data_IF_799000127282
#
_entry.id   IF_799000127282
#
_cell.length_a   1.000
_cell.length_b   1.000
_cell.length_c   1.000
_cell.angle_alpha   90.00
_cell.angle_beta   90.00
_cell.angle_gamma   90.00
#
_symmetry.space_group_name_H-M   'P 1'
#
loop_
_entity.id
_entity.type
_entity.pdbx_description
1 polymer ?
#
# COMPACT_ATOMS: atom_id res chain seq x y z
N UNK A 1 -102.12 35.94 22.12
CA UNK A 1 -103.33 35.28 22.43
C UNK A 1 -103.03 34.07 22.94
N UNK A 2 -104.13 34.00 24.17
CA UNK A 2 -104.04 32.56 24.54
C UNK A 2 -102.74 31.48 25.46
N UNK A 3 -102.43 31.18 26.05
CA UNK A 3 -103.28 31.11 27.99
C UNK A 3 -102.85 29.60 27.62
N UNK A 4 -102.41 29.10 28.83
CA UNK A 4 -102.83 28.42 30.23
C UNK A 4 -102.38 27.17 30.11
N UNK A 5 -101.53 26.06 30.94
CA UNK A 5 -101.36 25.84 32.40
C UNK A 5 -102.99 25.16 32.70
N UNK A 6 -102.60 23.96 33.49
CA UNK A 6 -101.91 24.03 34.59
C UNK A 6 -101.82 22.75 35.03
N UNK A 7 -101.08 22.07 36.06
CA UNK A 7 -101.45 22.02 37.27
C UNK A 7 -100.53 22.41 38.69
N UNK A 8 -100.54 22.55 39.37
CA UNK A 8 -101.17 23.02 40.36
C UNK A 8 -101.13 22.17 41.94
N UNK A 9 -100.77 22.50 42.69
CA UNK A 9 -100.34 22.75 44.07
C UNK A 9 -99.50 23.27 45.16
N UNK A 10 -99.53 24.04 45.14
CA UNK A 10 -100.53 24.59 46.15
C UNK A 10 -100.51 23.62 48.13
N UNK A 11 -99.71 24.05 48.57
CA UNK A 11 -100.26 24.39 49.97
C UNK A 11 -100.00 25.05 50.71
N UNK A 12 -100.80 25.84 51.43
CA UNK A 12 -100.60 27.18 52.13
C UNK A 12 -100.59 26.59 53.30
N UNK A 13 -99.54 27.13 53.90
CA UNK A 13 -99.57 27.59 55.34
C UNK A 13 -98.67 29.19 55.09
N UNK A 14 -99.83 29.80 56.65
CA UNK A 14 -100.07 31.52 56.43
C UNK A 14 -99.17 31.79 57.39
N UNK A 15 -98.62 32.86 57.05
CA UNK A 15 -97.93 34.16 58.39
C UNK A 15 -97.83 33.43 59.26
N UNK A 16 -96.63 33.86 60.32
CA UNK A 16 -96.84 34.29 61.81
C UNK A 16 -95.29 34.76 61.83
N UNK A 17 -95.49 36.16 62.14
CA UNK A 17 -94.61 37.17 62.91
C UNK A 17 -92.96 37.59 62.35
N UNK A 18 -93.11 38.40 62.26
CA UNK A 18 -91.71 39.59 62.56
C UNK A 18 -91.47 39.05 63.91
N UNK A 19 -90.21 38.96 63.69
CA UNK A 19 -89.70 38.81 65.15
C UNK A 19 -87.98 39.68 65.31
N UNK A 20 -87.31 40.36 65.56
CA UNK A 20 -86.64 41.25 65.64
C UNK A 20 -85.31 40.13 65.99
N UNK A 21 -84.10 40.47 65.16
CA UNK A 21 -82.58 40.76 65.72
C UNK A 21 -81.88 40.91 65.21
N UNK A 22 -81.24 42.66 65.18
CA UNK A 22 -79.92 42.91 64.34
C UNK A 22 -79.07 42.71 65.81
N UNK A 23 -78.05 42.14 64.74
CA UNK A 23 -76.36 41.76 65.22
C UNK A 23 -75.71 40.14 64.57
N UNK A 24 -75.33 39.98 63.73
CA UNK A 24 -73.68 39.62 63.34
C UNK A 24 -73.43 39.67 61.75
N UNK A 25 -72.93 41.59 61.50
CA UNK A 25 -72.52 41.71 61.14
C UNK A 25 -70.61 41.10 61.29
N UNK A 26 -70.29 40.04 61.25
CA UNK A 26 -68.96 39.62 61.73
C UNK A 26 -68.64 38.47 60.11
N UNK A 27 -69.50 37.69 59.45
CA UNK A 27 -68.43 36.80 58.30
C UNK A 27 -69.68 36.47 57.56
N UNK A 28 -69.33 37.77 56.66
CA UNK A 28 -70.11 37.42 54.98
C UNK A 28 -68.98 37.75 53.66
N UNK A 29 -67.81 35.82 54.11
CA UNK A 29 -67.17 35.50 53.24
C UNK A 29 -67.62 35.01 52.26
N UNK A 30 -67.30 35.24 51.21
CA UNK A 30 -67.85 34.92 49.53
C UNK A 30 -68.39 33.40 49.82
N UNK A 31 -69.13 33.15 49.52
CA UNK A 31 -69.43 31.52 49.28
C UNK A 31 -68.71 30.87 48.94
N UNK A 32 -67.83 30.86 47.78
CA UNK A 32 -66.82 30.07 47.14
C UNK A 32 -65.38 29.93 48.07
N UNK A 33 -65.22 31.04 48.91
CA UNK A 33 -64.22 31.38 49.72
C UNK A 33 -64.41 31.10 51.60
N UNK A 34 -65.06 29.84 51.80
CA UNK A 34 -65.29 29.32 52.75
C UNK A 34 -63.85 28.58 53.23
N UNK A 35 -63.22 29.10 54.35
CA UNK A 35 -61.51 28.47 54.57
C UNK A 35 -61.42 27.90 55.42
N UNK A 36 -62.92 27.18 55.98
CA UNK A 36 -63.35 25.91 56.90
C UNK A 36 -62.71 24.79 56.27
N UNK A 37 -63.02 24.34 55.02
CA UNK A 37 -62.84 23.19 54.31
C UNK A 37 -61.66 23.12 53.47
N UNK A 38 -60.63 24.22 53.69
CA UNK A 38 -59.76 24.82 52.72
C UNK A 38 -58.28 23.81 53.79
N UNK A 39 -58.38 24.16 55.21
CA UNK A 39 -57.59 23.29 55.91
C UNK A 39 -57.13 21.59 55.81
N UNK A 40 -58.84 21.12 55.22
CA UNK A 40 -58.54 19.44 55.22
C UNK A 40 -58.09 19.75 53.59
N UNK A 41 -57.93 19.91 53.06
CA UNK A 41 -58.21 19.88 51.13
C UNK A 41 -56.30 20.04 51.22
N UNK A 42 -55.85 20.93 52.63
CA UNK A 42 -54.38 20.93 52.17
C UNK A 42 -53.85 20.17 52.66
N UNK A 43 -54.28 19.39 53.96
CA UNK A 43 -53.56 18.11 54.33
C UNK A 43 -54.07 17.29 54.09
N UNK A 44 -55.16 17.02 53.08
CA UNK A 44 -55.06 15.23 52.28
C UNK A 44 -54.00 15.96 50.76
N UNK A 45 -53.70 17.02 50.13
CA UNK A 45 -52.73 17.58 49.42
C UNK A 45 -51.73 17.28 49.64
N UNK A 46 -51.53 16.94 50.93
CA UNK A 46 -49.89 17.04 51.65
C UNK A 46 -49.62 15.45 51.17
N UNK A 47 -50.60 14.80 52.51
CA UNK A 47 -50.99 13.12 52.43
C UNK A 47 -50.94 12.85 51.06
N UNK A 48 -51.40 12.85 49.82
CA UNK A 48 -51.37 12.35 48.41
C UNK A 48 -50.26 12.69 47.91
N UNK A 49 -49.90 13.94 48.20
CA UNK A 49 -48.45 14.69 47.38
C UNK A 49 -47.45 13.88 48.22
N UNK A 50 -47.42 13.76 48.95
CA UNK A 50 -46.08 12.79 49.94
C UNK A 50 -46.03 11.24 49.64
N UNK A 51 -47.34 11.16 49.60
CA UNK A 51 -47.16 9.82 49.11
C UNK A 51 -47.14 9.18 47.53
N UNK A 52 -47.38 10.22 46.84
CA UNK A 52 -46.63 10.20 45.48
C UNK A 52 -45.60 10.63 44.52
N UNK A 53 -45.27 11.75 46.11
CA UNK A 53 -43.78 11.92 45.74
C UNK A 53 -42.98 10.73 46.20
N UNK A 54 -42.96 9.67 47.02
CA UNK A 54 -42.16 8.99 47.87
C UNK A 54 -42.31 7.96 46.36
N UNK A 55 -43.92 7.52 46.28
CA UNK A 55 -43.42 6.16 45.20
C UNK A 55 -42.62 7.08 43.67
N UNK A 56 -42.88 8.30 43.26
CA UNK A 56 -42.18 9.11 42.23
C UNK A 56 -40.74 8.91 42.35
N UNK A 57 -40.41 9.33 43.64
CA UNK A 57 -39.21 8.62 43.96
C UNK A 57 -38.17 7.83 43.94
N UNK A 58 -38.83 6.67 44.76
CA UNK A 58 -38.52 5.14 45.07
C UNK A 58 -38.82 4.76 43.61
N UNK A 59 -39.62 4.51 42.81
CA UNK A 59 -40.36 3.37 41.84
C UNK A 59 -39.87 4.40 40.89
N UNK A 60 -40.20 5.34 40.19
CA UNK A 60 -40.10 6.14 38.81
C UNK A 60 -38.52 6.09 38.60
N UNK A 61 -38.33 7.35 39.33
CA UNK A 61 -36.64 7.93 38.85
C UNK A 61 -35.76 6.87 38.51
N UNK A 62 -35.50 5.83 39.85
CA UNK A 62 -34.31 4.54 39.41
C UNK A 62 -34.44 4.35 38.20
N UNK A 63 -35.53 3.53 38.03
CA UNK A 63 -36.20 2.66 36.44
C UNK A 63 -35.62 3.57 35.42
N UNK A 64 -36.18 4.83 35.39
CA UNK A 64 -35.34 5.86 34.05
C UNK A 64 -34.37 5.45 34.57
N UNK A 65 -33.33 6.29 34.77
CA UNK A 65 -31.89 6.57 35.82
C UNK A 65 -31.07 4.77 34.82
N UNK A 66 -31.68 3.81 35.49
CA UNK A 66 -31.31 2.18 34.94
C UNK A 66 -31.26 2.19 32.88
N UNK A 67 -32.01 2.77 32.57
CA UNK A 67 -32.58 2.96 31.20
C UNK A 67 -31.04 3.41 30.65
N UNK A 68 -30.97 4.72 31.38
CA UNK A 68 -29.97 5.91 31.37
C UNK A 68 -28.83 5.39 30.88
N UNK A 69 -28.30 5.11 32.31
CA UNK A 69 -27.00 3.81 32.44
C UNK A 69 -26.96 2.77 31.32
N UNK A 70 -27.64 1.97 31.34
CA UNK A 70 -27.57 0.81 30.39
C UNK A 70 -27.43 1.23 28.89
N UNK A 71 -28.25 2.47 28.39
CA UNK A 71 -27.30 3.34 27.25
C UNK A 71 -26.26 3.68 27.25
N UNK A 72 -25.51 4.49 28.26
CA UNK A 72 -24.52 4.80 28.28
C UNK A 72 -23.54 3.55 28.42
N UNK A 73 -23.51 2.89 28.97
CA UNK A 73 -22.84 1.89 29.22
C UNK A 73 -22.74 1.03 27.93
N UNK A 74 -23.35 0.81 27.19
CA UNK A 74 -23.73 0.54 25.92
C UNK A 74 -22.68 0.87 24.98
N UNK A 75 -23.11 2.13 24.49
CA UNK A 75 -22.53 3.73 24.24
C UNK A 75 -20.77 3.51 24.15
N UNK A 76 -20.47 3.36 25.73
CA UNK A 76 -19.18 3.44 26.07
C UNK A 76 -18.64 2.48 25.43
N UNK A 77 -19.40 1.03 25.43
CA UNK A 77 -18.73 -0.12 25.64
C UNK A 77 -18.25 -0.56 23.99
N UNK A 78 -19.87 0.00 23.49
CA UNK A 78 -19.64 0.11 21.57
C UNK A 78 -17.91 0.91 21.08
N UNK A 79 -18.19 2.31 21.78
CA UNK A 79 -16.51 2.95 21.06
C UNK A 79 -15.65 2.17 21.64
N UNK A 80 -15.49 1.49 23.15
CA UNK A 80 -14.21 1.30 22.90
C UNK A 80 -13.96 0.00 22.57
N UNK A 81 -15.07 -0.69 21.73
CA UNK A 81 -14.60 -2.09 21.11
C UNK A 81 -14.35 -1.45 19.82
N UNK A 82 -14.84 -0.47 19.07
CA UNK A 82 -14.28 0.63 17.84
C UNK A 82 -12.85 0.55 18.04
N UNK A 83 -12.56 1.31 18.88
CA UNK A 83 -11.41 2.21 19.62
C UNK A 83 -9.97 0.85 19.18
N UNK A 84 -10.83 -0.18 19.85
CA UNK A 84 -9.56 -1.38 19.71
C UNK A 84 -9.66 -2.47 18.06
N UNK A 85 -10.87 -2.41 17.85
CA UNK A 85 -10.88 -2.51 15.98
C UNK A 85 -10.05 -2.15 15.24
N UNK A 86 -9.96 -0.50 15.35
CA UNK A 86 -9.60 0.53 14.86
C UNK A 86 -7.73 0.12 15.34
N UNK A 87 -7.50 0.19 16.54
CA UNK A 87 -6.02 0.02 16.95
C UNK A 87 -5.23 -1.04 16.38
N UNK A 88 -6.16 -2.36 16.54
CA UNK A 88 -5.95 -3.63 15.57
C UNK A 88 -5.38 -3.51 14.29
N UNK A 89 -6.77 -2.79 13.20
CA UNK A 89 -6.39 -2.71 11.87
C UNK A 89 -5.21 -1.60 11.63
N UNK A 90 -5.08 -0.59 12.75
CA UNK A 90 -3.93 0.71 12.57
C UNK A 90 -2.43 -0.36 12.30
N UNK A 91 -2.33 -1.62 13.76
CA UNK A 91 -1.26 -2.28 13.75
C UNK A 91 -1.21 -2.91 12.47
N UNK A 92 -1.72 -3.76 12.16
CA UNK A 92 -2.04 -4.41 10.45
C UNK A 92 -1.91 -4.15 9.82
N UNK A 93 -1.88 -2.50 9.57
CA UNK A 93 -1.71 -1.79 8.14
C UNK A 93 -0.17 -1.28 8.56
N UNK A 94 -0.03 -0.70 9.48
CA UNK A 94 1.94 -0.32 9.84
C UNK A 94 2.35 -1.69 9.82
N UNK A 95 2.10 -2.78 9.35
CA UNK A 95 3.05 -4.34 9.36
C UNK A 95 2.91 -4.86 7.90
N UNK A 96 1.99 -4.01 7.55
CA UNK A 96 1.53 -4.66 5.92
C UNK A 96 2.62 -3.56 5.32
N UNK A 97 2.46 -2.00 5.47
CA UNK A 97 3.41 -1.57 4.84
C UNK A 97 4.93 -1.91 5.07
N UNK A 98 5.51 -1.86 6.20
CA UNK A 98 6.53 -2.66 6.74
C UNK A 98 6.82 -3.62 5.58
N UNK A 99 6.06 -4.71 5.74
CA UNK A 99 6.24 -5.90 4.70
C UNK A 99 6.43 -6.10 3.26
N UNK A 100 5.58 -4.81 3.07
CA UNK A 100 6.01 -4.54 1.40
C UNK A 100 7.02 -3.73 1.20
N UNK A 101 7.70 -2.72 2.20
CA UNK A 101 8.62 -1.69 1.84
C UNK A 101 9.93 -3.23 2.11
N UNK A 102 10.06 -3.68 3.26
CA UNK A 102 10.87 -4.84 3.12
C UNK A 102 11.38 -5.70 2.14
N UNK A 103 9.65 -6.41 1.12
CA UNK A 103 9.81 -7.00 0.35
C UNK A 103 10.61 -6.66 -0.97
N UNK A 104 9.82 -5.10 -0.89
CA UNK A 104 10.52 -3.91 -2.32
C UNK A 104 12.38 -4.28 -2.19
N UNK A 105 12.56 -3.81 -0.79
CA UNK A 105 13.77 -3.47 -0.74
C UNK A 105 14.84 -4.88 -0.91
N UNK A 106 14.38 -5.99 -0.73
CA UNK A 106 14.66 -7.26 -0.98
C UNK A 106 14.81 -7.33 -2.60
N UNK A 107 13.33 -7.50 -3.07
CA UNK A 107 13.98 -7.49 -4.64
C UNK A 107 15.01 -6.64 -5.04
N UNK A 108 14.95 -5.38 -4.93
CA UNK A 108 16.22 -4.43 -5.68
C UNK A 108 17.45 -5.03 -5.32
N UNK A 109 17.48 -5.49 -4.20
CA UNK A 109 19.13 -6.08 -3.69
C UNK A 109 19.22 -7.38 -4.72
N UNK A 110 17.74 -7.99 -4.85
CA UNK A 110 18.44 -9.52 -5.51
C UNK A 110 18.12 -8.88 -7.16
N UNK A 111 17.88 -7.84 -7.44
CA UNK A 111 17.86 -7.19 -8.65
C UNK A 111 19.39 -6.66 -9.11
N UNK A 112 20.06 -5.96 -8.03
CA UNK A 112 21.04 -5.29 -8.26
C UNK A 112 22.17 -6.43 -7.83
N UNK A 113 22.19 -7.19 -7.77
CA UNK A 113 23.22 -8.12 -7.01
C UNK A 113 23.17 -9.57 -8.03
N UNK A 114 21.93 -9.73 -8.79
CA UNK A 114 22.14 -10.66 -9.75
C UNK A 114 22.46 -10.16 -11.37
N UNK A 115 22.34 -8.96 -11.45
CA UNK A 115 22.84 -7.77 -12.38
C UNK A 115 24.46 -7.62 -12.36
N UNK A 116 24.69 -7.64 -11.24
CA UNK A 116 26.12 -7.21 -11.24
C UNK A 116 26.81 -8.98 -11.41
N UNK A 117 26.41 -9.67 -10.51
CA UNK A 117 26.93 -11.42 -11.10
C UNK A 117 26.78 -11.66 -12.19
N UNK A 118 26.06 -10.89 -12.89
CA UNK A 118 25.46 -11.72 -14.54
C UNK A 118 26.45 -10.65 -15.23
N UNK A 119 26.76 -8.84 -14.99
CA UNK A 119 28.15 -8.46 -15.97
C UNK A 119 29.44 -9.26 -15.12
N UNK A 120 29.78 -9.67 -14.41
CA UNK A 120 30.69 -10.11 -13.89
C UNK A 120 31.21 -11.29 -14.79
N UNK A 121 30.55 -12.14 -15.10
CA UNK A 121 30.13 -13.45 -15.31
C UNK A 121 30.31 -13.26 -17.02
N UNK A 122 29.61 -11.98 -17.06
CA UNK A 122 30.14 -12.09 -18.70
C UNK A 122 31.13 -11.12 -19.17
N UNK A 123 31.65 -10.17 -18.34
CA UNK A 123 32.99 -9.85 -18.35
C UNK A 123 34.11 -11.06 -18.45
N UNK A 124 34.75 -12.19 -17.77
CA UNK A 124 35.11 -13.15 -17.11
C UNK A 124 35.03 -14.27 -18.80
N UNK A 125 33.31 -14.54 -18.79
CA UNK A 125 33.58 -15.03 -20.23
C UNK A 125 33.85 -14.42 -21.75
N UNK A 126 33.99 -12.78 -21.78
CA UNK A 126 34.14 -12.03 -22.53
C UNK A 126 35.85 -12.23 -23.20
N UNK A 127 36.48 -12.30 -21.35
CA UNK A 127 38.19 -12.25 -21.56
C UNK A 127 38.86 -13.35 -21.85
N UNK A 128 37.85 -14.77 -21.29
CA UNK A 128 38.26 -15.73 -21.43
C UNK A 128 37.83 -16.38 -23.47
N UNK A 129 36.28 -15.68 -23.59
CA UNK A 129 36.84 -16.01 -25.09
C UNK A 129 37.81 -14.87 -26.00
N UNK A 130 38.55 -13.80 -25.58
CA UNK A 130 39.50 -12.93 -26.54
C UNK A 130 40.71 -13.59 -26.47
N UNK A 131 41.09 -14.16 -24.84
CA UNK A 131 42.17 -14.80 -24.65
C UNK A 131 42.15 -16.14 -26.02
N UNK A 132 41.16 -16.73 -26.22
CA UNK A 132 40.92 -18.37 -27.20
C UNK A 132 41.36 -17.34 -28.49
N UNK A 133 40.64 -16.41 -29.05
CA UNK A 133 40.53 -15.76 -30.13
C UNK A 133 41.86 -15.52 -30.06
N UNK A 134 42.75 -14.55 -29.66
CA UNK A 134 43.80 -14.04 -29.69
C UNK A 134 45.33 -15.47 -29.84
N UNK A 135 44.77 -16.25 -29.30
CA UNK A 135 45.43 -17.54 -29.36
C UNK A 135 45.73 -18.46 -30.62
N UNK A 136 43.92 -18.29 -30.86
CA UNK A 136 43.74 -19.18 -32.60
C UNK A 136 44.33 -17.97 -33.26
N UNK A 137 44.08 -17.02 -33.09
CA UNK A 137 44.91 -15.87 -34.56
C UNK A 137 46.21 -15.78 -34.41
N UNK A 138 47.30 -16.01 -33.47
CA UNK A 138 48.22 -16.56 -33.31
C UNK A 138 48.54 -17.70 -34.04
N UNK A 139 47.81 -18.82 -33.78
CA UNK A 139 48.30 -20.09 -34.26
C UNK A 139 47.79 -19.89 -36.03
N UNK A 140 47.04 -19.45 -36.04
CA UNK A 140 46.87 -18.86 -37.88
C UNK A 140 47.73 -18.14 -38.49
N UNK A 141 48.18 -16.90 -37.92
CA UNK A 141 49.43 -16.20 -38.44
C UNK A 141 50.86 -17.05 -38.40
N UNK A 142 51.13 -17.80 -37.28
CA UNK A 142 52.33 -19.13 -37.93
C UNK A 142 51.76 -20.07 -38.75
N UNK A 143 50.50 -20.17 -38.95
CA UNK A 143 50.42 -21.34 -39.83
C UNK A 143 50.43 -21.05 -41.49
N UNK A 144 50.00 -19.43 -41.42
CA UNK A 144 50.71 -18.55 -42.41
C UNK A 144 51.87 -18.59 -43.27
N UNK A 145 52.54 -18.47 -42.21
CA UNK A 145 54.17 -17.73 -41.92
C UNK A 145 54.45 -18.91 -42.62
N UNK A 146 54.09 -20.37 -42.44
CA UNK A 146 54.95 -21.27 -42.64
C UNK A 146 54.26 -21.83 -44.22
N UNK A 147 53.44 -21.72 -44.31
CA UNK A 147 52.99 -21.81 -45.75
C UNK A 147 53.14 -20.58 -46.73
N UNK A 148 53.56 -19.62 -46.39
CA UNK A 148 54.28 -18.74 -47.39
C UNK A 148 55.74 -19.30 -47.35
N UNK A 149 56.27 -19.32 -46.26
CA UNK A 149 58.08 -19.89 -46.50
C UNK A 149 58.20 -21.03 -47.22
N UNK A 150 57.43 -22.23 -47.47
CA UNK A 150 57.32 -23.17 -47.93
C UNK A 150 56.67 -23.17 -49.29
N UNK A 151 56.11 -21.77 -49.71
CA UNK A 151 55.82 -21.74 -51.15
C UNK A 151 56.98 -20.86 -51.72
N UNK A 152 57.42 -20.20 -50.92
CA UNK A 152 58.80 -19.23 -51.44
C UNK A 152 59.96 -20.19 -51.58
N UNK A 153 60.12 -21.14 -50.93
CA UNK A 153 61.10 -22.16 -50.66
C UNK A 153 60.65 -23.15 -52.20
N UNK A 154 59.76 -23.15 -52.53
CA UNK A 154 59.27 -24.09 -53.53
C UNK A 154 59.47 -23.21 -54.95
N UNK A 155 58.87 -22.13 -55.00
CA UNK A 155 59.17 -21.30 -55.91
C UNK A 155 60.62 -20.93 -56.25
N UNK A 156 61.59 -21.01 -55.23
CA UNK A 156 62.93 -20.74 -55.74
C UNK A 156 63.70 -21.96 -56.18
N UNK A 157 63.60 -23.64 -55.55
CA UNK A 157 64.06 -24.47 -55.81
C UNK A 157 63.08 -25.07 -57.80
N UNK A 158 62.25 -24.53 -57.67
CA UNK A 158 61.38 -24.52 -59.37
C UNK A 158 62.53 -23.53 -60.14
N UNK A 159 62.14 -22.24 -59.76
CA UNK A 159 63.19 -21.41 -60.35
C UNK A 159 65.17 -22.06 -60.67
N UNK A 160 65.53 -22.28 -59.95
CA UNK A 160 66.70 -23.22 -60.32
C UNK A 160 66.67 -23.75 -61.12
N UNK A 161 65.89 -24.96 -60.91
CA UNK A 161 65.41 -25.90 -61.99
C UNK A 161 65.54 -25.92 -63.24
N UNK A 162 64.27 -24.25 -63.40
CA UNK A 162 64.29 -24.34 -64.93
C UNK A 162 65.11 -23.00 -65.41
N UNK A 163 65.64 -22.16 -64.71
CA UNK A 163 67.04 -21.52 -65.06
C UNK A 163 68.20 -22.58 -65.36
N UNK A 164 68.36 -23.79 -64.41
CA UNK A 164 69.47 -24.69 -65.45
C UNK A 164 68.80 -25.20 -66.71
N UNK A 165 67.49 -25.86 -67.10
CA UNK A 165 67.26 -26.21 -68.02
C UNK A 165 67.28 -24.91 -69.19
N UNK A 166 67.29 -23.98 -69.08
CA UNK A 166 67.26 -22.65 -70.23
C UNK A 166 68.88 -22.43 -70.53
N UNK A 167 69.77 -22.75 -69.08
CA UNK A 167 71.04 -22.46 -69.71
C UNK A 167 71.61 -23.50 -70.29
N UNK A 168 71.06 -24.91 -69.88
CA UNK A 168 71.64 -26.02 -70.99
C UNK A 168 71.32 -26.32 -72.47
N UNK A 169 69.90 -25.32 -72.41
CA UNK A 169 69.39 -25.49 -74.59
C UNK A 169 69.91 -24.28 -74.71
N UNK A 170 70.94 -23.18 -73.74
CA UNK A 170 71.53 -22.14 -74.53
C UNK A 170 72.53 -22.46 -75.21
N UNK A 171 73.73 -23.16 -74.08
CA UNK A 171 74.84 -23.04 -73.87
C UNK A 171 75.33 -24.77 -74.28
N UNK A 172 74.20 -25.69 -74.43
CA UNK A 172 74.96 -26.89 -75.02
C UNK A 172 75.37 -28.00 -73.72
N UNK A 173 75.94 -27.37 -72.46
CA UNK A 173 76.89 -27.68 -71.93
C UNK A 173 75.91 -27.89 -70.43
N UNK A 174 75.86 -29.10 -69.53
CA UNK A 174 75.23 -28.52 -67.88
C UNK A 174 76.73 -27.91 -67.40
N UNK A 175 75.75 -26.62 -66.71
CA UNK A 175 76.61 -25.92 -65.91
C UNK A 175 76.67 -26.64 -64.52
N UNK A 176 77.31 -26.42 -63.07
CA UNK A 176 77.25 -26.72 -62.23
C UNK A 176 75.66 -26.35 -61.14
N UNK A 177 75.31 -27.10 -60.79
CA UNK A 177 74.21 -26.92 -59.91
C UNK A 177 74.41 -25.67 -58.65
N UNK A 178 75.35 -25.09 -58.26
CA UNK A 178 76.17 -25.22 -57.17
C UNK A 178 76.31 -23.58 -57.60
N UNK A 179 76.52 -23.36 -58.96
CA UNK A 179 77.28 -22.07 -59.18
C UNK A 179 75.73 -21.22 -59.22
N UNK A 180 74.65 -21.96 -60.70
CA UNK A 180 73.61 -21.23 -60.74
C UNK A 180 72.49 -20.88 -59.06
N UNK A 181 72.91 -21.70 -58.08
CA UNK A 181 72.37 -21.38 -57.08
C UNK A 181 72.80 -20.05 -56.45
N UNK A 182 74.69 -20.15 -56.32
CA UNK A 182 74.96 -19.19 -56.01
C UNK A 182 74.97 -17.86 -56.83
N UNK A 183 74.53 -17.64 -58.52
CA UNK A 183 74.18 -16.51 -58.79
C UNK A 183 73.32 -16.16 -58.72
N UNK A 184 72.19 -17.27 -58.45
CA UNK A 184 70.92 -16.45 -58.09
C UNK A 184 70.35 -15.63 -56.78
N UNK A 185 71.29 -16.29 -55.53
CA UNK A 185 71.23 -15.75 -54.51
C UNK A 185 72.08 -14.41 -54.59
N UNK A 186 73.42 -14.24 -55.36
CA UNK A 186 73.73 -12.88 -55.07
C UNK A 186 72.69 -12.09 -55.93
N UNK A 187 72.24 -12.82 -57.01
CA UNK A 187 70.93 -11.29 -57.77
C UNK A 187 69.75 -10.74 -56.94
N UNK A 188 69.41 -12.03 -55.61
CA UNK A 188 68.10 -12.09 -54.98
C UNK A 188 69.22 -10.64 -54.20
N UNK A 189 70.65 -10.47 -53.52
CA UNK A 189 70.89 -9.90 -52.41
C UNK A 189 70.98 -8.72 -53.24
N UNK A 190 71.43 -8.23 -54.42
CA UNK A 190 71.46 -7.01 -55.29
C UNK A 190 70.32 -6.59 -55.53
N UNK A 191 69.05 -7.23 -55.46
CA UNK A 191 67.87 -6.95 -55.59
C UNK A 191 67.30 -6.22 -54.37
N UNK A 192 67.87 -6.65 -53.75
CA UNK A 192 67.36 -5.88 -51.98
C UNK A 192 68.00 -4.54 -51.45
N UNK A 193 69.16 -4.39 -52.43
CA UNK A 193 70.10 -3.55 -52.12
C UNK A 193 69.55 -2.48 -52.94
N UNK A 194 68.95 -2.67 -53.94
CA UNK A 194 68.57 -1.21 -55.16
C UNK A 194 67.38 -0.98 -54.81
N UNK A 195 66.38 -2.01 -54.17
CA UNK A 195 65.08 -1.81 -53.97
C UNK A 195 64.56 -1.25 -52.60
N UNK A 196 65.16 -0.59 -52.05
CA UNK A 196 64.87 0.49 -50.78
C UNK A 196 66.06 1.58 -50.49
#
# INVERSE_FOLDING_TARGET
>A
MLVSTPYSQIDKHAAIQAGSSAGSYADRVFPPFDFSFFESHVFWLFICFGFFYLFMSRVILPRIGDVIRSRHDKITADLDYATCMKQETDAVIIACEKSLSEARKRADAIVSTASDKAKAKAELERYTVQVELNNKLAEAKSHISNIRDKALRNVGVLAEVEAARIVQKLIGRSVNKAFIKKAIKDCIELRSKCGQ
#
